data_IF_191308674064
#
_entry.id   IF_191308674064
#
_cell.length_a   1.000
_cell.length_b   1.000
_cell.length_c   1.000
_cell.angle_alpha   90.00
_cell.angle_beta   90.00
_cell.angle_gamma   90.00
#
_symmetry.space_group_name_H-M   'P 1'
#
loop_
_entity.id
_entity.type
_entity.pdbx_description
1 polymer ?
#
# COMPACT_ATOMS: atom_id res chain seq x y z
N UNK A 1 38.35 -51.26 -5.80
CA UNK A 1 36.99 -50.76 -5.95
C UNK A 1 36.48 -52.27 -6.21
N UNK A 2 35.39 -52.09 -4.57
CA UNK A 2 34.27 -53.12 -5.53
C UNK A 2 33.08 -52.82 -6.46
N UNK A 3 33.21 -53.54 -7.42
CA UNK A 3 32.12 -53.55 -8.74
C UNK A 3 30.60 -53.07 -7.76
N UNK A 4 30.26 -52.73 -8.52
CA UNK A 4 28.75 -52.46 -8.52
C UNK A 4 27.65 -53.09 -8.14
N UNK A 5 26.59 -53.65 -7.37
CA UNK A 5 26.22 -54.93 -7.55
C UNK A 5 25.31 -54.72 -8.73
N UNK A 6 24.72 -56.12 -8.81
CA UNK A 6 23.54 -56.30 -10.07
C UNK A 6 22.63 -55.18 -9.97
N UNK A 7 22.08 -54.53 -9.02
CA UNK A 7 20.88 -53.79 -8.42
C UNK A 7 20.90 -52.44 -9.04
N UNK A 8 22.54 -51.86 -8.93
CA UNK A 8 22.54 -50.82 -8.97
C UNK A 8 23.02 -50.84 -10.35
N UNK A 9 23.39 -51.35 -11.08
CA UNK A 9 23.61 -51.26 -12.32
C UNK A 9 22.04 -51.54 -13.31
N UNK A 10 20.81 -52.40 -12.64
CA UNK A 10 19.67 -52.46 -13.36
C UNK A 10 19.19 -50.72 -13.04
N UNK A 11 19.51 -50.40 -11.58
CA UNK A 11 19.06 -48.87 -11.73
C UNK A 11 19.35 -47.59 -12.90
N UNK A 12 20.72 -48.26 -13.05
CA UNK A 12 21.59 -47.22 -14.30
C UNK A 12 21.01 -47.40 -15.51
N UNK A 13 20.33 -48.51 -15.68
CA UNK A 13 19.48 -49.42 -16.95
C UNK A 13 18.17 -48.35 -17.14
N UNK A 14 17.53 -48.61 -16.35
CA UNK A 14 16.36 -47.95 -16.28
C UNK A 14 16.27 -46.50 -16.42
N UNK A 15 17.47 -45.58 -15.58
CA UNK A 15 17.50 -44.20 -15.50
C UNK A 15 18.24 -44.09 -16.38
N UNK A 16 18.77 -44.84 -17.65
CA UNK A 16 19.37 -44.25 -18.75
C UNK A 16 18.39 -44.00 -20.25
N UNK A 17 17.13 -45.18 -19.30
CA UNK A 17 15.74 -45.07 -20.71
C UNK A 17 14.66 -44.49 -20.49
N UNK A 18 14.97 -44.17 -19.15
CA UNK A 18 13.66 -42.88 -18.57
C UNK A 18 14.02 -41.12 -19.02
N UNK A 19 12.78 -41.02 -19.62
CA UNK A 19 13.23 -39.49 -19.92
C UNK A 19 13.70 -38.36 -18.67
N UNK A 20 14.61 -37.06 -18.99
CA UNK A 20 14.82 -36.31 -18.30
C UNK A 20 13.77 -36.12 -17.48
N UNK A 21 14.37 -35.65 -15.96
CA UNK A 21 13.29 -34.89 -14.78
C UNK A 21 13.61 -33.48 -14.96
N UNK A 22 14.72 -32.96 -16.09
CA UNK A 22 15.15 -31.69 -15.62
C UNK A 22 13.60 -30.75 -16.83
N UNK A 23 13.54 -29.57 -16.04
CA UNK A 23 12.77 -28.83 -17.29
C UNK A 23 13.65 -28.15 -18.20
N UNK A 24 13.24 -27.59 -19.09
CA UNK A 24 13.81 -26.76 -20.75
C UNK A 24 14.55 -25.41 -19.85
N UNK A 25 14.22 -25.06 -18.92
CA UNK A 25 14.95 -23.57 -18.14
C UNK A 25 16.19 -23.55 -18.22
N UNK A 26 16.83 -22.19 -19.40
CA UNK A 26 15.47 -20.79 -19.36
C UNK A 26 15.01 -20.95 -20.93
N UNK A 27 14.79 -21.99 -21.49
CA UNK A 27 14.25 -21.81 -22.68
C UNK A 27 12.83 -21.53 -22.67
N UNK A 28 12.59 -22.74 -22.25
CA UNK A 28 10.89 -22.58 -21.41
C UNK A 28 10.90 -22.31 -20.19
N UNK A 29 9.92 -21.56 -19.72
CA UNK A 29 9.67 -20.77 -18.87
C UNK A 29 9.03 -21.53 -17.80
N UNK A 30 9.63 -21.35 -16.50
CA UNK A 30 8.66 -22.48 -14.93
C UNK A 30 7.94 -21.59 -14.56
N UNK A 31 6.61 -22.67 -14.75
CA UNK A 31 5.55 -22.14 -14.14
C UNK A 31 5.00 -22.40 -12.56
N UNK A 32 5.25 -21.26 -11.75
CA UNK A 32 5.15 -21.52 -10.46
C UNK A 32 3.68 -22.28 -10.09
N UNK A 33 3.49 -23.04 -8.81
CA UNK A 33 2.38 -23.43 -8.54
C UNK A 33 1.16 -21.96 -8.26
N UNK A 34 0.39 -22.42 -8.18
CA UNK A 34 -1.16 -21.25 -8.02
C UNK A 34 -0.83 -20.34 -6.40
N UNK A 35 -0.95 -19.42 -6.22
CA UNK A 35 -0.21 -18.78 -4.89
C UNK A 35 0.90 -19.17 -4.11
N UNK A 36 2.25 -19.08 -5.05
CA UNK A 36 3.62 -19.02 -5.32
C UNK A 36 4.03 -17.44 -4.81
N UNK A 37 4.14 -17.08 -4.05
CA UNK A 37 5.02 -15.95 -3.19
C UNK A 37 6.03 -15.49 -3.45
N UNK A 38 5.66 -14.95 -4.74
CA UNK A 38 6.92 -13.57 -5.63
C UNK A 38 7.18 -12.34 -5.47
N UNK A 39 7.29 -11.22 -6.01
CA UNK A 39 7.15 -9.92 -5.52
C UNK A 39 5.83 -9.66 -5.62
N UNK A 40 5.91 -8.79 -4.25
CA UNK A 40 4.59 -7.91 -4.32
C UNK A 40 4.14 -7.03 -5.20
N UNK A 41 3.33 -7.16 -5.88
CA UNK A 41 2.90 -5.62 -6.90
C UNK A 41 1.54 -5.49 -6.46
N UNK A 42 1.79 -3.71 -6.47
CA UNK A 42 1.27 -3.30 -5.95
C UNK A 42 0.22 -2.12 -7.02
N UNK A 43 -1.18 -2.28 -6.74
CA UNK A 43 -2.41 -1.79 -7.88
C UNK A 43 -2.27 -0.07 -7.27
N UNK A 44 -2.01 0.92 -7.56
CA UNK A 44 -1.93 2.11 -7.50
C UNK A 44 -3.80 2.87 -7.22
N UNK A 45 -4.41 2.07 -7.97
CA UNK A 45 -5.90 2.57 -8.14
C UNK A 45 -6.41 2.01 -6.44
N UNK A 46 -6.07 0.74 -5.73
CA UNK A 46 -6.31 0.42 -4.70
C UNK A 46 -6.24 0.70 -3.71
N UNK A 47 -4.84 0.93 -3.70
CA UNK A 47 -3.71 1.14 -2.72
C UNK A 47 -4.16 2.74 -1.77
N UNK A 48 -4.84 2.92 -0.78
CA UNK A 48 -5.01 4.11 -0.04
C UNK A 48 -4.24 4.55 0.57
N UNK A 49 -2.48 4.22 0.76
CA UNK A 49 -1.61 4.85 1.79
C UNK A 49 -2.12 4.86 2.96
N UNK A 50 -2.62 3.79 3.68
CA UNK A 50 -2.90 3.79 4.90
C UNK A 50 -1.85 3.14 5.93
N UNK A 51 -0.79 2.86 5.63
CA UNK A 51 0.65 2.22 6.60
C UNK A 51 0.21 0.96 7.14
N UNK A 52 -0.53 0.17 6.88
CA UNK A 52 -0.79 -0.62 7.43
C UNK A 52 0.16 -2.26 6.97
N UNK A 53 0.51 -2.07 6.13
CA UNK A 53 1.80 -2.45 5.31
C UNK A 53 2.89 -2.52 5.72
N UNK A 54 3.21 -1.40 6.27
CA UNK A 54 4.85 -1.30 6.89
C UNK A 54 4.72 -1.65 8.21
N UNK A 55 3.69 -1.25 9.00
CA UNK A 55 3.76 -1.72 10.18
C UNK A 55 3.58 -3.34 10.72
N UNK A 56 2.62 -3.89 9.77
CA UNK A 56 3.42 -5.63 9.85
C UNK A 56 4.46 -6.05 9.29
N UNK A 57 5.32 -5.22 8.77
CA UNK A 57 6.61 -5.88 7.70
C UNK A 57 7.67 -5.80 8.95
N UNK A 58 7.62 -7.58 8.76
CA UNK A 58 9.14 -8.10 9.82
C UNK A 58 10.41 -6.56 9.63
N UNK A 59 10.98 -7.21 8.34
CA UNK A 59 11.77 -6.39 7.89
C UNK A 59 12.12 -5.60 7.74
N UNK A 60 11.20 -4.39 7.81
CA UNK A 60 10.66 -3.18 7.90
C UNK A 60 11.09 -3.12 6.41
N UNK A 61 10.64 -3.67 5.01
CA UNK A 61 11.28 -3.65 4.07
C UNK A 61 10.14 -1.98 3.33
N UNK A 62 9.31 -1.79 3.73
CA UNK A 62 8.34 -0.92 3.41
C UNK A 62 8.45 0.27 4.23
N UNK A 63 8.66 1.74 3.66
CA UNK A 63 9.03 3.15 4.38
C UNK A 63 8.17 4.22 4.04
N UNK A 64 7.76 4.89 4.72
CA UNK A 64 6.24 5.89 4.47
C UNK A 64 7.14 7.29 5.37
N UNK A 65 7.36 8.24 3.96
CA UNK A 65 7.93 9.19 4.50
C UNK A 65 6.74 10.65 3.77
N UNK A 66 6.13 11.61 4.93
CA UNK A 66 4.98 12.65 4.81
C UNK A 66 5.90 13.57 4.37
N UNK A 67 5.24 14.72 3.30
CA UNK A 67 5.75 15.98 3.08
C UNK A 67 4.42 17.23 3.12
N UNK A 68 4.36 17.80 4.30
CA UNK A 68 2.97 18.33 4.65
C UNK A 68 3.14 19.49 3.98
N UNK A 69 4.18 20.45 3.29
CA UNK A 69 4.21 21.48 2.69
C UNK A 69 3.62 21.08 1.01
N UNK A 70 4.15 19.95 0.71
CA UNK A 70 4.01 19.06 -0.64
C UNK A 70 2.43 18.60 -0.68
N UNK A 71 2.16 18.05 0.46
CA UNK A 71 1.08 17.18 0.47
C UNK A 71 1.13 15.79 0.15
N UNK A 72 2.23 15.29 -0.33
CA UNK A 72 2.74 14.31 -0.31
C UNK A 72 3.24 13.17 0.65
N UNK A 73 2.26 12.02 0.12
CA UNK A 73 3.33 10.97 1.11
C UNK A 73 3.75 10.04 0.03
N UNK A 74 5.21 9.25 0.44
CA UNK A 74 5.68 8.66 -0.31
C UNK A 74 6.12 6.94 0.22
N UNK A 75 5.71 6.38 -0.40
CA UNK A 75 5.90 4.99 0.21
C UNK A 75 7.05 4.61 -0.72
N UNK A 76 7.85 4.02 -0.17
CA UNK A 76 8.94 3.38 -0.60
C UNK A 76 8.83 1.85 -0.52
N UNK A 77 8.91 1.38 -1.33
CA UNK A 77 9.37 -0.63 -0.93
C UNK A 77 10.68 -1.34 -1.67
N UNK A 78 11.52 -1.44 -0.43
CA UNK A 78 12.71 -2.14 -1.03
C UNK A 78 12.60 -3.50 -1.39
N UNK A 79 12.57 -4.54 -2.14
CA UNK A 79 12.25 -5.66 -2.76
C UNK A 79 13.75 -6.72 -2.44
N UNK A 80 14.96 -5.65 -1.80
CA UNK A 80 16.50 -6.19 -1.42
C UNK A 80 16.20 -6.89 0.07
N UNK A 81 15.09 -5.99 0.61
CA UNK A 81 14.89 -6.46 1.95
C UNK A 81 13.88 -7.36 2.45
N UNK A 82 13.17 -7.44 1.55
CA UNK A 82 11.63 -8.10 1.11
C UNK A 82 12.09 -9.15 1.57
N UNK A 83 11.44 -10.30 2.56
CA UNK A 83 11.68 -11.84 2.77
C UNK A 83 10.46 -12.48 2.22
N UNK A 84 9.56 -11.98 1.40
CA UNK A 84 8.41 -12.35 0.54
C UNK A 84 7.32 -13.26 1.90
N UNK A 85 7.22 -12.68 2.75
CA UNK A 85 6.02 -13.49 3.78
C UNK A 85 4.29 -13.32 3.74
N UNK A 86 3.95 -12.29 2.66
CA UNK A 86 2.73 -12.19 3.01
C UNK A 86 1.91 -11.43 3.60
N UNK A 87 2.45 -10.78 4.30
CA UNK A 87 1.86 -10.11 5.63
C UNK A 87 1.11 -9.01 5.05
N UNK A 88 1.92 -8.12 3.64
CA UNK A 88 1.48 -7.25 3.37
C UNK A 88 -0.04 -7.62 2.56
N UNK A 89 -0.04 -8.44 1.98
CA UNK A 89 -1.48 -8.71 1.07
C UNK A 89 -2.65 -9.24 1.88
N UNK A 90 -2.37 -10.05 3.09
CA UNK A 90 -3.24 -10.27 3.91
C UNK A 90 -3.50 -9.41 5.07
N UNK A 91 -2.75 -7.96 5.45
CA UNK A 91 -3.25 -7.35 6.27
C UNK A 91 -3.52 -6.03 5.09
N UNK A 92 -4.04 -6.01 4.22
CA UNK A 92 -3.86 -4.71 3.19
C UNK A 92 -5.64 -4.54 3.67
N UNK A 93 -5.97 -3.61 3.81
CA UNK A 93 -7.31 -2.88 4.09
C UNK A 93 -8.72 -3.07 2.82
N UNK A 94 -7.88 -3.05 1.69
CA UNK A 94 -8.62 -2.96 0.44
C UNK A 94 -8.79 -4.36 -0.21
N UNK A 95 -7.77 -5.43 0.73
CA UNK A 95 -8.01 -6.51 0.13
C UNK A 95 -6.74 -6.55 -1.70
N UNK A 96 -6.72 -5.55 -1.90
CA UNK A 96 -6.76 -5.56 -3.64
C UNK A 96 -5.40 -4.43 -3.85
N UNK A 97 -4.88 -4.35 -2.92
CA UNK A 97 -3.93 -2.52 -3.00
C UNK A 97 -2.23 -3.35 -3.16
N UNK A 98 -2.36 -4.20 -2.77
CA UNK A 98 -0.82 -5.16 -3.43
C UNK A 98 -1.45 -6.84 -2.94
N UNK A 99 -0.29 -7.08 -4.20
CA UNK A 99 -0.75 -8.87 -3.79
C UNK A 99 0.88 -9.67 -4.11
N UNK A 100 0.90 -10.53 -3.71
CA UNK A 100 2.13 -11.20 -4.18
C UNK A 100 1.56 -11.95 -5.74
N UNK A 101 2.85 -11.80 -6.18
CA UNK A 101 2.81 -12.33 -7.93
C UNK A 101 2.93 -13.82 -7.70
N UNK A 102 2.55 -14.29 -8.67
CA UNK A 102 3.01 -15.77 -8.49
C UNK A 102 4.16 -15.89 -9.51
N UNK A 103 4.07 -15.07 -10.79
CA UNK A 103 4.82 -14.62 -11.90
C UNK A 103 5.95 -14.59 -11.96
N UNK A 104 6.38 -13.48 -11.18
CA UNK A 104 7.35 -12.68 -10.76
C UNK A 104 8.25 -12.94 -9.71
N UNK A 105 9.31 -14.11 -10.09
CA UNK A 105 10.21 -14.41 -8.86
C UNK A 105 11.52 -14.36 -9.01
N UNK A 106 12.07 -14.30 -10.41
CA UNK A 106 13.19 -13.61 -11.12
C UNK A 106 14.00 -12.54 -11.24
N UNK A 107 13.40 -11.87 -9.88
CA UNK A 107 14.37 -10.72 -9.60
C UNK A 107 15.78 -10.27 -9.54
N UNK A 108 16.62 -10.41 -9.95
CA UNK A 108 18.02 -10.43 -10.28
C UNK A 108 18.64 -8.86 -10.56
N UNK A 109 19.43 -8.15 -10.15
CA UNK A 109 20.31 -7.23 -10.62
C UNK A 109 21.41 -6.86 -9.85
N UNK A 110 22.38 -6.01 -10.87
CA UNK A 110 23.38 -5.55 -9.84
C UNK A 110 23.44 -4.52 -8.98
N UNK A 111 22.74 -3.86 -9.40
CA UNK A 111 22.57 -2.65 -8.13
C UNK A 111 21.23 -3.01 -7.18
N UNK A 112 21.01 -2.68 -6.01
CA UNK A 112 20.30 -2.52 -5.31
C UNK A 112 19.49 -1.78 -5.59
N UNK A 113 19.90 -0.45 -6.09
CA UNK A 113 18.63 0.42 -6.11
C UNK A 113 17.89 0.50 -6.97
N UNK A 114 17.69 -0.30 -8.06
CA UNK A 114 16.56 -0.98 -8.82
C UNK A 114 15.62 -1.91 -7.98
N UNK A 115 16.31 -2.49 -7.46
CA UNK A 115 14.92 -2.90 -6.52
C UNK A 115 14.24 -2.54 -5.67
N UNK A 116 13.85 -1.14 -5.90
CA UNK A 116 12.89 -0.40 -4.80
C UNK A 116 11.95 0.06 -5.89
N UNK A 117 10.79 0.09 -5.35
CA UNK A 117 9.72 1.15 -5.76
C UNK A 117 8.82 2.27 -5.28
N UNK A 118 8.77 3.15 -5.88
CA UNK A 118 8.44 4.33 -5.03
C UNK A 118 6.77 4.82 -5.70
N UNK A 119 5.88 5.01 -4.49
CA UNK A 119 4.41 5.52 -4.69
C UNK A 119 4.17 6.89 -4.55
N UNK A 120 3.80 7.38 -4.72
CA UNK A 120 3.13 8.58 -4.27
C UNK A 120 1.31 8.76 -4.16
N UNK A 121 1.20 9.49 -2.70
CA UNK A 121 -0.38 9.64 -2.65
C UNK A 121 -0.61 11.13 -2.08
N UNK A 122 -1.80 11.54 -2.42
CA UNK A 122 -1.99 12.94 -2.03
C UNK A 122 -2.63 12.88 -0.22
N UNK A 123 -1.86 14.14 0.63
CA UNK A 123 -2.03 13.71 1.63
C UNK A 123 -2.97 15.15 1.90
N UNK A 124 -4.05 14.48 2.79
CA UNK A 124 -5.13 15.03 3.33
C UNK A 124 -4.35 16.03 5.49
N UNK A 125 -4.32 17.53 4.68
CA UNK A 125 -3.43 18.10 6.17
C UNK A 125 -4.63 19.55 6.35
N UNK A 126 -4.13 19.74 7.45
CA UNK A 126 -5.18 20.59 8.64
C UNK A 126 -5.26 22.05 8.12
N UNK A 127 -5.98 22.62 7.29
CA UNK A 127 -5.82 23.86 7.12
C UNK A 127 -5.20 24.88 8.32
N UNK A 128 -5.48 24.70 9.39
CA UNK A 128 -5.05 25.15 10.60
C UNK A 128 -4.09 25.32 11.29
N UNK A 129 -3.31 23.24 11.61
CA UNK A 129 -2.25 23.47 12.14
C UNK A 129 -1.30 22.40 11.21
N UNK A 130 -1.51 22.39 10.03
CA UNK A 130 -0.70 21.62 8.81
C UNK A 130 -0.86 20.44 9.22
N UNK A 131 -1.10 20.11 10.40
CA UNK A 131 -0.94 18.65 10.62
C UNK A 131 -1.35 17.37 9.62
N UNK A 132 -0.58 16.61 9.72
CA UNK A 132 -1.26 15.50 7.98
C UNK A 132 -2.68 14.84 9.16
N UNK A 133 -3.17 14.29 8.47
CA UNK A 133 -4.15 13.78 8.66
C UNK A 133 -4.60 12.37 8.52
N UNK A 134 -4.54 12.19 7.19
CA UNK A 134 -4.49 11.29 6.60
C UNK A 134 -4.25 10.96 4.80
N UNK A 135 -4.25 9.97 3.81
CA UNK A 135 -4.32 10.29 2.78
C UNK A 135 -5.50 10.46 2.21
N UNK A 136 -5.70 11.07 0.57
CA UNK A 136 -7.21 11.88 0.46
C UNK A 136 -8.31 10.68 -0.04
N UNK A 137 -7.08 9.10 -0.44
CA UNK A 137 -7.38 7.90 -0.68
C UNK A 137 -8.64 6.96 0.33
N UNK A 138 -7.52 7.23 1.10
CA UNK A 138 -7.82 6.34 2.59
C UNK A 138 -9.19 6.95 3.34
N UNK A 139 -9.33 8.39 3.20
CA UNK A 139 -10.69 8.94 3.96
C UNK A 139 -11.99 8.57 3.19
N UNK A 140 -11.64 8.34 1.86
CA UNK A 140 -12.53 8.36 0.62
C UNK A 140 -12.89 6.56 0.66
N UNK A 141 -12.11 6.13 1.05
CA UNK A 141 -12.17 4.53 1.40
C UNK A 141 -12.70 4.32 2.70
N UNK A 142 -12.83 4.85 4.39
CA UNK A 142 -13.80 4.94 4.60
C UNK A 142 -14.81 5.58 4.78
N UNK A 143 -14.91 6.29 3.84
CA UNK A 143 -16.37 6.84 3.29
C UNK A 143 -17.59 5.88 2.62
N UNK A 144 -17.05 5.51 1.79
CA UNK A 144 -17.58 4.48 1.15
C UNK A 144 -17.49 3.09 2.06
N UNK A 145 -16.90 2.78 3.24
CA UNK A 145 -17.43 1.65 3.94
C UNK A 145 -18.06 1.68 4.91
N UNK A 146 -18.01 2.84 5.15
CA UNK A 146 -19.67 3.56 6.52
C UNK A 146 -20.67 4.06 5.86
N UNK A 147 -20.10 4.41 4.44
CA UNK A 147 -21.98 4.86 4.02
C UNK A 147 -22.32 5.65 4.59
N UNK A 148 -23.85 6.03 5.01
CA UNK A 148 -24.48 6.61 5.59
C UNK A 148 -24.25 6.93 6.83
N UNK A 149 -23.21 6.31 7.60
CA UNK A 149 -22.68 6.72 8.84
C UNK A 149 -21.60 7.73 8.62
N UNK A 150 -21.11 7.95 7.44
CA UNK A 150 -19.97 8.74 7.25
C UNK A 150 -20.16 10.20 7.16
N UNK A 151 -21.72 10.86 6.78
CA UNK A 151 -21.92 11.73 7.47
C UNK A 151 -22.10 12.77 8.69
N UNK A 152 -21.86 11.62 9.79
CA UNK A 152 -22.01 12.41 10.88
C UNK A 152 -20.84 12.99 11.20
N UNK A 153 -19.75 12.90 10.46
CA UNK A 153 -18.62 13.50 10.74
C UNK A 153 -18.31 14.14 9.70
N UNK A 154 -18.00 16.10 10.01
CA UNK A 154 -18.01 16.99 9.41
C UNK A 154 -16.49 16.97 8.76
N UNK A 155 -15.45 16.59 9.20
CA UNK A 155 -14.48 15.95 8.17
C UNK A 155 -14.79 15.30 6.94
N UNK A 156 -15.52 13.95 7.23
CA UNK A 156 -15.87 13.43 6.09
C UNK A 156 -16.50 14.18 5.09
N UNK A 157 -17.81 15.09 5.52
CA UNK A 157 -18.81 15.99 4.67
C UNK A 157 -17.82 16.79 3.90
N UNK A 158 -17.27 17.65 4.51
CA UNK A 158 -16.34 18.62 3.88
C UNK A 158 -15.35 18.09 3.08
N UNK A 159 -14.83 17.16 3.20
CA UNK A 159 -13.55 15.91 1.68
C UNK A 159 -15.08 15.33 1.09
N UNK A 160 -15.78 15.28 0.95
CA UNK A 160 -16.89 14.67 -0.20
C UNK A 160 -17.46 16.19 -0.84
N UNK A 161 -17.49 17.29 -0.16
CA UNK A 161 -18.13 18.34 -0.84
C UNK A 161 -16.73 19.16 -1.91
N UNK A 162 -15.59 19.13 -1.27
CA UNK A 162 -14.77 19.12 -1.94
C UNK A 162 -14.14 17.85 -3.52
N UNK A 163 -14.30 16.74 -2.99
CA UNK A 163 -14.59 15.89 -4.44
C UNK A 163 -15.98 15.87 -5.41
N UNK A 164 -17.44 16.42 -4.43
CA UNK A 164 -18.24 16.65 -5.47
C UNK A 164 -18.57 17.89 -6.33
N UNK A 165 -17.87 18.63 -5.86
CA UNK A 165 -18.23 20.62 -6.29
C UNK A 165 -19.13 20.83 -6.91
N UNK A 166 -19.98 20.55 -5.42
CA UNK A 166 -21.35 21.14 -5.76
C UNK A 166 -21.41 22.44 -5.34
N UNK A 167 -20.57 22.98 -4.74
CA UNK A 167 -20.68 24.77 -5.05
C UNK A 167 -19.19 25.48 -5.22
N UNK A 168 -18.75 26.18 -5.61
CA UNK A 168 -17.60 26.86 -6.38
C UNK A 168 -16.24 26.74 -5.14
N UNK A 169 -15.17 26.57 -5.14
CA UNK A 169 -13.79 26.85 -4.41
C UNK A 169 -14.03 27.73 -3.21
N UNK A 170 -14.53 29.03 -3.94
CA UNK A 170 -14.52 30.47 -2.89
C UNK A 170 -15.47 30.39 -2.06
N UNK A 171 -16.90 29.05 -2.62
CA UNK A 171 -18.09 29.51 -1.25
C UNK A 171 -17.48 28.68 0.31
N UNK A 172 -16.82 27.65 -0.41
CA UNK A 172 -16.43 26.49 0.61
C UNK A 172 -14.98 26.55 1.32
N UNK A 173 -14.08 27.29 1.00
CA UNK A 173 -12.45 27.87 1.32
C UNK A 173 -13.20 28.85 2.45
N UNK A 174 -13.10 28.66 3.77
CA UNK A 174 -13.21 30.06 4.77
C UNK A 174 -11.84 30.58 5.43
N UNK A 175 -11.31 31.61 4.76
CA UNK A 175 -10.30 32.06 5.46
C UNK A 175 -10.01 32.37 6.83
N UNK A 176 -9.25 31.43 8.02
CA UNK A 176 -8.89 31.29 8.95
C UNK A 176 -8.13 32.68 9.32
N UNK A 177 -9.05 33.62 10.00
CA UNK A 177 -8.77 34.95 10.59
C UNK A 177 -9.26 34.84 11.94
N UNK A 178 -8.49 35.71 13.01
CA UNK A 178 -8.11 35.62 14.15
C UNK A 178 -8.96 34.53 15.18
N UNK A 179 -8.09 32.99 15.27
CA UNK A 179 -8.45 32.31 15.72
C UNK A 179 -9.34 31.37 15.20
N UNK A 180 -9.25 29.69 15.57
CA UNK A 180 -10.13 28.85 14.98
C UNK A 180 -11.50 29.62 15.80
N UNK A 181 -12.84 30.06 14.76
CA UNK A 181 -14.14 30.32 15.08
C UNK A 181 -15.12 28.66 14.76
N UNK A 182 -16.40 29.07 15.09
CA UNK A 182 -17.57 27.88 14.54
C UNK A 182 -17.19 28.30 12.90
N UNK A 183 -17.42 28.99 12.23
CA UNK A 183 -17.18 29.52 11.15
C UNK A 183 -16.31 28.44 10.04
N UNK A 184 -15.37 28.33 11.05
CA UNK A 184 -14.36 27.54 10.30
C UNK A 184 -14.55 25.71 10.26
N UNK A 185 -15.47 25.42 10.78
CA UNK A 185 -15.97 24.16 10.93
C UNK A 185 -16.00 23.47 9.32
N UNK A 186 -16.26 24.24 8.51
CA UNK A 186 -15.91 23.90 7.08
C UNK A 186 -15.13 23.86 6.29
N UNK A 187 -13.90 23.56 6.98
CA UNK A 187 -12.38 23.61 6.59
C UNK A 187 -12.10 21.92 7.00
N UNK A 188 -11.06 21.86 6.41
CA UNK A 188 -10.17 20.59 6.44
C UNK A 188 -9.54 20.73 7.46
N UNK A 189 -10.09 19.76 8.84
CA UNK A 189 -9.44 20.73 10.11
C UNK A 189 -9.41 19.29 10.59
N UNK A 190 -8.19 19.13 11.19
CA UNK A 190 -7.47 17.71 12.03
C UNK A 190 -8.32 17.61 13.49
N UNK A 191 -9.11 16.69 13.70
CA UNK A 191 -9.74 16.36 15.24
C UNK A 191 -9.40 17.07 16.20
N UNK A 192 -8.14 17.45 16.64
CA UNK A 192 -7.91 18.38 17.90
C UNK A 192 -8.43 20.02 17.42
N UNK A 193 -7.86 20.88 15.86
CA UNK A 193 -8.67 21.72 15.30
C UNK A 193 -10.36 21.68 15.51
N UNK A 194 -10.58 20.65 15.27
CA UNK A 194 -11.84 20.51 15.25
C UNK A 194 -12.86 20.01 16.82
N UNK A 195 -11.77 19.78 17.45
CA UNK A 195 -12.36 19.92 19.11
C UNK A 195 -12.43 21.61 19.74
N UNK A 196 -11.51 21.98 19.27
CA UNK A 196 -11.41 23.79 19.67
C UNK A 196 -12.24 24.49 18.96
N UNK A 197 -12.87 24.22 18.07
CA UNK A 197 -14.15 24.88 17.39
C UNK A 197 -15.23 24.52 17.78
N UNK A 198 -15.48 23.10 18.38
CA UNK A 198 -16.67 22.88 18.51
C UNK A 198 -17.28 23.10 20.56
N UNK A 199 -15.90 22.99 20.97
CA UNK A 199 -15.95 23.10 22.42
C UNK A 199 -15.59 24.28 22.89
N UNK A 200 -14.58 25.27 22.96
CA UNK A 200 -14.37 26.08 23.30
C UNK A 200 -15.29 27.31 22.98
N UNK A 201 -16.19 27.46 22.39
CA UNK A 201 -17.18 28.29 21.93
C UNK A 201 -18.44 27.88 22.61
N UNK A 202 -18.69 27.17 23.52
CA UNK A 202 -19.48 26.70 24.39
C UNK A 202 -19.16 27.65 26.09
#
# INVERSE_FOLDING_TARGET
MKYPKLRELKEAVISLLTPAYTTKYPYAEHIPFEGFRGRPVVDDLNCVGCETCANVCPPNAITFTDDPEKKIRTIRRDYGKCIFCGQCEEHCITRKGVKLSDKIFDIADTDRSRNVDIQQKELLVCNNCGAVITTKEHLRFIHKKLGPKAYSSVLNLNVLNEKLRLAEDQDIDVEIVDNLKRKDMFNILCPNCLRLVLIKYL
#
